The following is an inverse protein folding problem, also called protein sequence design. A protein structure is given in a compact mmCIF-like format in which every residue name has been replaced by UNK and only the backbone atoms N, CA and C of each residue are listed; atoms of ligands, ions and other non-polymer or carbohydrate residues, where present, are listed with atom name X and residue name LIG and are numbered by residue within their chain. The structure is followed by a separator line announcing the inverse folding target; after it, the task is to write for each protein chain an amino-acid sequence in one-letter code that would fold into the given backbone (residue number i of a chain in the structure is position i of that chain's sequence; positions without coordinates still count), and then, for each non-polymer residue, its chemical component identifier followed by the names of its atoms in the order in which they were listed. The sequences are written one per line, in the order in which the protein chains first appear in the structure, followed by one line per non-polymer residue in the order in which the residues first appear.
data_IF_297993662874
#
_entry.id   IF_297993662874
#
_cell.length_a   1.000
_cell.length_b   1.000
_cell.length_c   1.000
_cell.angle_alpha   90.00
_cell.angle_beta   90.00
_cell.angle_gamma   90.00
#
_symmetry.space_group_name_H-M   'P 1'
#
loop_
_entity.id
_entity.type
_entity.pdbx_description
1 polymer ?
#
# COMPACT_ATOMS: atom_id res chain seq x y z
N UNK A 1 7.62 19.79 17.08
CA UNK A 1 8.89 19.03 17.58
C UNK A 1 9.18 20.79 18.72
N UNK A 2 9.54 20.06 20.10
CA UNK A 2 10.30 21.24 20.92
C UNK A 2 11.38 22.09 20.80
N UNK A 3 11.44 23.01 21.05
CA UNK A 3 12.93 24.23 21.10
C UNK A 3 14.13 23.28 21.69
N UNK A 4 13.80 22.85 22.59
CA UNK A 4 14.77 21.84 23.19
C UNK A 4 15.28 20.10 22.16
N UNK A 5 14.63 19.97 21.72
CA UNK A 5 14.72 18.68 20.40
C UNK A 5 15.27 19.45 19.35
N UNK A 6 15.41 20.30 19.11
CA UNK A 6 15.91 21.09 17.80
C UNK A 6 16.91 21.59 18.39
N UNK A 7 17.41 21.92 19.20
CA UNK A 7 18.78 22.48 19.91
C UNK A 7 19.99 21.40 19.99
N UNK A 8 19.65 19.87 20.54
CA UNK A 8 20.45 19.15 20.17
C UNK A 8 20.08 18.16 19.60
N UNK A 9 19.02 18.29 17.98
CA UNK A 9 19.33 17.68 16.49
C UNK A 9 21.16 18.57 16.32
N UNK A 10 21.32 20.13 16.64
CA UNK A 10 21.57 20.27 16.02
C UNK A 10 23.14 20.36 15.98
N UNK A 11 23.50 19.36 17.12
CA UNK A 11 24.51 19.40 17.87
C UNK A 11 25.08 17.86 17.31
N UNK A 12 24.15 16.94 17.01
CA UNK A 12 24.53 15.72 16.76
C UNK A 12 25.26 15.09 15.86
N UNK A 13 26.70 14.68 16.26
CA UNK A 13 27.65 14.65 15.26
C UNK A 13 27.30 13.48 14.39
N UNK A 14 26.92 13.76 13.10
CA UNK A 14 26.50 12.75 11.50
C UNK A 14 27.34 11.91 11.80
N UNK A 15 26.82 10.91 11.11
CA UNK A 15 28.02 9.35 10.71
C UNK A 15 27.14 9.31 9.22
N UNK A 16 27.96 9.50 8.04
CA UNK A 16 27.41 9.43 6.61
C UNK A 16 27.76 8.06 6.52
N UNK A 17 26.27 7.92 5.32
CA UNK A 17 26.18 6.16 4.97
C UNK A 17 26.24 6.05 3.53
N UNK A 18 26.70 5.41 2.77
CA UNK A 18 26.71 5.64 1.26
C UNK A 18 26.41 3.74 0.49
N UNK A 19 24.98 3.66 0.62
CA UNK A 19 24.48 2.37 0.45
C UNK A 19 23.37 2.59 -1.03
N UNK A 20 23.07 1.88 -1.74
CA UNK A 20 21.80 1.82 -2.67
C UNK A 20 20.42 2.25 -2.00
N UNK A 21 20.20 2.14 -0.41
CA UNK A 21 19.15 2.35 0.15
C UNK A 21 20.01 2.73 1.49
N UNK A 22 20.46 4.20 1.83
CA UNK A 22 21.53 4.05 3.31
C UNK A 22 20.47 3.94 4.21
N UNK A 23 21.14 3.47 5.39
CA UNK A 23 20.45 2.98 6.44
C UNK A 23 21.68 2.70 8.03
N UNK A 24 21.03 3.49 8.75
CA UNK A 24 21.48 3.56 10.12
C UNK A 24 20.65 2.70 11.60
N UNK A 25 21.64 2.07 12.14
CA UNK A 25 21.25 1.48 13.35
C UNK A 25 21.72 1.65 14.22
N UNK A 26 21.07 1.78 15.87
CA UNK A 26 21.86 1.56 17.22
C UNK A 26 21.06 0.72 17.99
N UNK A 27 21.52 0.21 19.01
CA UNK A 27 20.89 -0.49 19.91
C UNK A 27 21.08 0.41 21.18
N UNK A 28 20.01 0.02 22.66
CA UNK A 28 20.43 0.84 23.67
C UNK A 28 19.35 -0.19 24.73
N UNK A 29 19.80 0.05 25.88
CA UNK A 29 18.78 -0.82 26.93
C UNK A 29 17.45 0.56 27.34
N UNK A 30 16.72 -0.27 27.81
CA UNK A 30 15.91 0.49 28.76
C UNK A 30 15.19 -0.44 29.94
N UNK A 31 14.68 -0.08 30.43
CA UNK A 31 13.89 -0.72 32.25
C UNK A 31 12.65 -0.60 31.73
N UNK A 32 11.63 -0.34 30.71
CA UNK A 32 10.81 -0.16 30.40
C UNK A 32 10.12 -1.78 30.24
N UNK A 33 9.09 -2.25 30.47
CA UNK A 33 8.04 -3.50 30.20
C UNK A 33 8.06 -3.69 28.97
N UNK A 34 8.00 -4.77 28.58
CA UNK A 34 7.11 -4.89 26.89
C UNK A 34 5.97 -4.13 26.75
N UNK A 35 5.14 -4.27 27.74
CA UNK A 35 3.79 -3.69 27.36
C UNK A 35 3.86 -2.25 27.12
N UNK A 36 4.22 -1.59 27.92
CA UNK A 36 4.45 0.31 27.85
C UNK A 36 5.58 0.52 26.74
N UNK A 37 6.55 -0.24 26.39
CA UNK A 37 7.44 0.13 25.25
C UNK A 37 6.72 1.17 24.58
N UNK A 38 5.69 0.60 23.72
CA UNK A 38 5.52 0.84 22.31
C UNK A 38 4.46 2.07 22.62
N UNK A 39 3.61 2.37 23.60
CA UNK A 39 3.66 3.06 23.63
C UNK A 39 4.04 4.44 24.02
N UNK A 40 4.92 4.15 24.61
CA UNK A 40 6.07 5.53 24.75
C UNK A 40 6.85 5.70 23.67
N UNK A 41 7.26 4.41 22.72
CA UNK A 41 7.74 5.18 21.45
C UNK A 41 6.76 5.78 20.46
N UNK A 42 5.55 5.47 20.76
CA UNK A 42 4.73 6.37 19.66
C UNK A 42 4.44 7.87 20.73
N UNK A 43 4.44 7.88 22.04
CA UNK A 43 4.46 9.38 22.59
C UNK A 43 5.76 9.74 21.88
N UNK A 44 6.76 9.16 22.26
CA UNK A 44 8.41 9.64 21.43
C UNK A 44 8.08 10.21 19.77
N UNK A 45 7.33 9.86 19.14
CA UNK A 45 7.07 10.13 17.73
C UNK A 45 6.32 11.19 17.24
N UNK A 46 5.44 11.21 18.43
CA UNK A 46 4.29 12.41 18.35
C UNK A 46 5.14 13.65 18.96
N UNK A 47 6.02 13.18 19.88
CA UNK A 47 6.98 14.65 20.33
C UNK A 47 7.82 15.62 18.46
N UNK A 48 8.30 14.41 18.37
CA UNK A 48 9.29 14.49 16.92
C UNK A 48 8.14 14.48 15.59
N UNK A 49 7.18 15.02 15.78
CA UNK A 49 6.50 15.32 14.75
C UNK A 49 6.59 13.71 13.45
N UNK A 50 6.79 13.38 13.84
CA UNK A 50 7.01 11.84 13.03
C UNK A 50 5.41 11.11 12.66
N UNK A 51 5.03 10.69 11.77
CA UNK A 51 3.77 10.18 11.41
C UNK A 51 4.17 9.07 11.29
N UNK A 52 3.20 8.23 12.73
CA UNK A 52 2.72 6.00 12.51
C UNK A 52 2.58 5.72 11.49
N UNK A 53 3.11 4.89 11.19
CA UNK A 53 2.39 4.35 9.86
C UNK A 53 2.54 3.07 10.15
N UNK A 54 2.82 2.63 12.03
CA UNK A 54 2.77 0.72 11.88
C UNK A 54 3.35 0.68 13.47
N UNK A 55 2.17 -0.18 14.07
CA UNK A 55 2.39 -0.69 15.34
C UNK A 55 2.28 -2.01 15.10
N UNK A 56 3.02 -2.85 16.16
CA UNK A 56 2.43 -3.83 16.96
C UNK A 56 3.15 -3.77 18.38
N UNK A 57 3.04 -5.54 19.13
CA UNK A 57 3.44 -5.19 20.83
C UNK A 57 4.79 -5.26 20.75
N UNK A 58 6.13 -5.15 19.46
CA UNK A 58 7.25 -4.97 20.55
C UNK A 58 8.22 -3.83 19.50
N UNK A 59 7.12 -3.62 18.27
CA UNK A 59 7.57 -2.83 17.32
C UNK A 59 6.48 -1.55 16.47
N UNK A 60 7.34 -0.44 16.66
CA UNK A 60 6.77 0.75 16.15
C UNK A 60 7.51 1.41 14.83
N UNK A 61 6.56 1.87 13.88
CA UNK A 61 7.65 2.16 12.89
C UNK A 61 6.73 3.58 12.50
N UNK A 62 7.53 4.79 12.12
CA UNK A 62 6.69 5.81 11.67
C UNK A 62 7.62 6.68 10.48
N UNK A 63 6.91 7.46 9.83
CA UNK A 63 7.79 8.10 9.04
C UNK A 63 7.64 9.90 9.12
N UNK A 64 9.01 10.18 8.11
CA UNK A 64 8.89 11.91 8.67
C UNK A 64 8.74 12.40 7.23
N UNK A 65 8.14 13.01 7.43
CA UNK A 65 7.55 14.44 6.30
C UNK A 65 8.81 15.44 6.25
N UNK A 66 8.99 15.48 5.07
CA UNK A 66 10.34 16.48 4.24
C UNK A 66 9.45 17.70 3.92
N UNK A 67 9.98 18.73 2.94
CA UNK A 67 9.25 20.28 2.58
C UNK A 67 8.63 19.44 1.50
N UNK A 68 7.39 20.00 1.09
CA UNK A 68 6.60 19.43 0.26
C UNK A 68 5.85 18.26 0.31
N UNK A 69 5.70 17.68 1.37
CA UNK A 69 4.34 16.77 1.54
C UNK A 69 5.57 15.91 1.21
N UNK A 70 6.55 14.97 1.11
CA UNK A 70 7.06 14.18 0.79
C UNK A 70 7.57 13.17 1.89
N UNK A 71 7.52 11.82 1.74
CA UNK A 71 8.31 10.77 3.37
C UNK A 71 9.50 11.09 2.67
N UNK A 72 10.54 11.19 3.72
CA UNK A 72 11.85 11.15 3.56
C UNK A 72 12.49 10.49 4.07
N UNK A 73 12.25 9.72 5.58
CA UNK A 73 12.44 9.13 6.36
C UNK A 73 12.03 8.40 7.09
N UNK A 74 12.29 7.16 7.10
CA UNK A 74 11.65 5.66 8.07
C UNK A 74 12.23 5.58 8.92
N UNK A 75 11.85 5.93 10.35
CA UNK A 75 12.19 5.10 11.38
C UNK A 75 11.61 3.84 11.87
N UNK A 76 12.35 2.91 12.74
CA UNK A 76 11.94 1.49 13.13
C UNK A 76 12.24 1.52 14.00
N UNK A 77 11.85 1.01 15.11
CA UNK A 77 12.00 0.65 17.01
C UNK A 77 11.45 -0.73 17.32
N UNK A 78 12.16 -1.40 17.92
CA UNK A 78 11.71 -2.81 17.90
C UNK A 78 12.29 -3.16 19.51
N UNK A 79 11.59 -3.96 20.20
CA UNK A 79 12.24 -4.25 21.31
C UNK A 79 12.25 -5.67 21.39
N UNK A 80 13.58 -5.81 22.23
CA UNK A 80 13.71 -7.30 22.55
C UNK A 80 14.24 -7.80 23.42
N UNK A 81 13.68 -7.98 24.76
CA UNK A 81 14.02 -8.35 25.69
C UNK A 81 15.32 -7.52 26.74
N UNK A 82 14.80 -6.22 26.98
CA UNK A 82 15.25 -4.82 27.67
C UNK A 82 16.70 -4.37 26.06
N UNK A 83 16.49 -4.89 25.21
CA UNK A 83 17.16 -4.07 24.41
C UNK A 83 16.43 -3.19 22.93
N UNK A 84 16.81 -2.20 22.94
CA UNK A 84 15.81 -1.39 21.84
C UNK A 84 16.62 -1.12 20.59
N UNK A 85 16.24 -1.74 19.65
CA UNK A 85 16.82 -1.34 18.10
C UNK A 85 15.89 -0.49 17.16
N UNK A 86 16.83 0.52 16.66
CA UNK A 86 16.61 1.71 16.33
C UNK A 86 17.38 1.68 15.01
N UNK A 87 16.46 1.57 14.01
CA UNK A 87 16.63 1.56 12.61
C UNK A 87 16.11 2.93 12.05
N UNK A 88 17.05 3.78 11.04
CA UNK A 88 16.62 4.80 10.46
C UNK A 88 16.77 4.50 8.66
N UNK A 89 15.84 4.61 7.79
CA UNK A 89 16.12 4.49 6.37
C UNK A 89 15.60 5.63 5.56
N UNK A 90 16.71 5.95 4.29
CA UNK A 90 16.17 6.55 3.83
C UNK A 90 15.17 6.24 2.73
N UNK A 91 13.80 6.87 2.73
CA UNK A 91 12.68 6.38 1.45
C UNK A 91 12.91 6.93 0.20
N UNK A 92 13.90 8.10 -0.31
CA UNK A 92 14.33 8.80 -1.45
C UNK A 92 15.31 7.72 -2.30
N UNK A 93 15.71 7.95 -3.62
CA UNK A 93 16.44 6.83 -4.53
C UNK A 93 17.81 7.86 -4.54
N UNK A 94 18.43 8.27 -2.99
CA UNK A 94 19.41 8.87 -2.88
C UNK A 94 20.57 7.92 -2.42
N UNK A 95 21.19 7.43 -2.80
CA UNK A 95 22.36 6.65 -2.63
C UNK A 95 23.40 7.08 -1.35
N UNK A 96 23.21 8.33 -0.94
CA UNK A 96 24.47 9.08 0.26
C UNK A 96 22.96 10.14 1.02
N UNK A 97 22.76 9.24 2.24
CA UNK A 97 22.27 10.02 3.57
C UNK A 97 22.51 11.26 4.01
N UNK A 98 24.19 11.89 3.90
CA UNK A 98 25.03 12.40 4.37
C UNK A 98 24.69 12.70 5.48
N UNK A 99 24.80 11.62 6.62
CA UNK A 99 24.21 11.54 7.91
C UNK A 99 22.80 11.79 8.16
N UNK A 100 21.94 12.26 7.63
CA UNK A 100 20.79 12.13 7.91
C UNK A 100 20.17 10.67 8.54
N UNK A 101 19.86 9.64 9.07
CA UNK A 101 19.74 8.53 9.19
C UNK A 101 20.36 8.23 10.57
N UNK A 102 21.79 8.79 10.80
CA UNK A 102 22.59 8.49 12.08
C UNK A 102 22.16 9.78 13.02
N UNK A 103 21.42 11.09 12.49
CA UNK A 103 21.06 12.23 13.19
C UNK A 103 19.53 11.57 13.85
N UNK A 104 19.01 10.98 13.07
CA UNK A 104 17.29 10.36 13.71
C UNK A 104 17.62 9.74 14.53
N UNK A 105 18.30 8.50 14.47
CA UNK A 105 18.45 7.18 15.41
C UNK A 105 18.70 8.45 16.93
N UNK A 106 20.08 8.97 16.72
CA UNK A 106 20.75 9.53 17.93
C UNK A 106 19.43 10.50 18.46
N UNK A 107 18.74 11.75 17.78
CA UNK A 107 17.50 12.59 17.91
C UNK A 107 16.45 11.67 18.61
N UNK A 108 15.98 10.36 17.71
CA UNK A 108 14.93 9.33 18.54
C UNK A 108 15.39 8.87 19.71
N UNK A 109 16.61 8.56 20.22
CA UNK A 109 17.46 7.84 21.45
C UNK A 109 17.11 8.72 22.72
N UNK A 110 17.49 10.12 22.10
CA UNK A 110 17.32 10.90 22.90
C UNK A 110 16.48 11.64 23.16
N UNK A 111 15.24 11.61 22.67
CA UNK A 111 13.96 12.13 22.48
C UNK A 111 12.88 10.85 23.64
N UNK A 112 13.40 9.85 23.34
CA UNK A 112 13.02 8.86 24.09
C UNK A 112 13.19 8.29 25.26
N UNK A 113 14.61 8.58 25.49
CA UNK A 113 15.01 8.97 26.80
C UNK A 113 14.76 10.04 27.85
N UNK A 114 14.29 11.29 27.31
CA UNK A 114 13.60 12.24 27.82
C UNK A 114 11.76 12.06 28.04
N UNK A 115 11.15 11.17 27.31
CA UNK A 115 9.80 10.86 27.21
C UNK A 115 9.86 9.82 28.10
N UNK A 116 10.67 8.97 28.11
CA UNK A 116 10.92 7.65 29.76
C UNK A 116 11.57 7.89 30.70
N UNK A 117 11.84 9.30 31.09
CA UNK A 117 12.33 10.55 32.46
C UNK A 117 10.48 11.14 32.70
N UNK A 118 9.97 11.19 31.93
CA UNK A 118 8.71 11.91 32.26
C UNK A 118 7.46 11.26 32.81
N UNK A 119 7.84 9.63 32.90
CA UNK A 119 7.20 8.48 33.57
C UNK A 119 7.40 8.42 34.87
N UNK A 120 7.23 8.87 35.85
CA UNK A 120 7.48 8.11 37.12
C UNK A 120 6.95 6.68 37.31
N UNK A 121 7.48 5.78 38.32
CA UNK A 121 6.99 4.28 38.42
C UNK A 121 5.49 3.94 38.33
N UNK A 122 4.39 4.85 39.36
CA UNK A 122 3.22 5.20 38.74
C UNK A 122 2.61 4.82 38.30
N UNK A 123 3.39 6.48 37.31
CA UNK A 123 2.50 6.22 35.82
C UNK A 123 2.55 5.51 34.90
N UNK A 124 4.11 4.56 34.71
CA UNK A 124 4.61 3.98 34.09
C UNK A 124 3.41 2.09 34.32
N UNK A 125 2.98 2.43 35.52
CA UNK A 125 2.04 1.24 36.18
C UNK A 125 0.74 1.64 35.90
N UNK A 126 0.18 2.59 35.69
CA UNK A 126 -0.72 3.41 34.78
C UNK A 126 -1.15 2.93 33.65
N UNK A 127 -0.02 3.33 32.72
CA UNK A 127 -0.52 3.16 31.39
C UNK A 127 0.00 1.78 31.11
N UNK A 128 0.64 0.68 32.20
CA UNK A 128 0.62 -0.91 31.90
C UNK A 128 -1.12 -1.07 31.84
N UNK A 129 -1.71 -0.58 33.35
CA UNK A 129 -2.97 -1.04 33.01
C UNK A 129 -3.71 -0.37 31.97
N UNK A 130 -3.79 0.69 31.90
CA UNK A 130 -4.25 1.34 30.85
C UNK A 130 -3.94 0.56 29.13
N UNK A 131 -2.76 0.13 29.20
CA UNK A 131 -2.32 -0.77 27.71
C UNK A 131 -3.11 -2.12 27.77
N UNK A 132 -2.94 -2.80 28.99
CA UNK A 132 -3.86 -4.08 29.28
C UNK A 132 -5.29 -4.18 29.25
N UNK A 133 -5.73 -2.80 29.61
CA UNK A 133 -7.07 -2.75 29.23
C UNK A 133 -7.39 -2.63 27.80
N UNK A 134 -6.96 -1.58 27.38
CA UNK A 134 -6.63 -1.68 25.71
C UNK A 134 -6.46 -2.99 24.66
N UNK A 135 -5.60 -3.45 25.35
CA UNK A 135 -5.82 -4.62 24.62
C UNK A 135 -6.69 -6.07 25.32
N UNK A 136 -6.82 -5.80 26.59
CA UNK A 136 -7.93 -6.68 27.01
C UNK A 136 -9.43 -6.64 26.74
N UNK A 137 -9.96 -7.45 25.59
CA UNK A 137 -11.26 -7.09 25.47
C UNK A 137 -12.13 -8.02 26.39
N UNK A 138 -11.40 -8.59 27.48
CA UNK A 138 -12.15 -9.00 28.59
C UNK A 138 -13.69 -8.05 28.97
N UNK A 139 -12.96 -6.35 29.05
CA UNK A 139 -14.31 -5.89 29.70
C UNK A 139 -14.76 -4.98 28.28
N UNK A 140 -14.96 -5.79 27.07
CA UNK A 140 -15.94 -5.40 26.05
C UNK A 140 -17.17 -5.42 26.28
N UNK A 141 -17.89 -4.68 26.51
CA UNK A 141 -19.28 -4.30 26.95
C UNK A 141 -20.01 -4.85 25.12
N UNK A 142 -20.20 -6.19 25.24
CA UNK A 142 -21.45 -6.27 23.52
C UNK A 142 -22.14 -5.12 23.82
N UNK A 143 -22.59 -4.37 22.53
CA UNK A 143 -23.55 -3.71 22.01
C UNK A 143 -24.70 -4.43 22.39
N UNK A 144 -26.35 -3.94 23.00
CA UNK A 144 -27.41 -4.55 23.00
C UNK A 144 -27.97 -4.65 21.17
N UNK A 145 -27.28 -3.45 20.84
CA UNK A 145 -28.10 -3.85 18.99
C UNK A 145 -26.85 -3.23 18.33
N UNK A 146 -26.48 -4.11 17.50
CA UNK A 146 -25.92 -3.55 16.11
C UNK A 146 -26.57 -2.76 15.28
N UNK A 147 -25.70 -1.27 14.57
CA UNK A 147 -25.88 -0.59 13.10
C UNK A 147 -26.45 -2.26 12.08
N UNK A 148 -27.65 -1.88 11.56
CA UNK A 148 -28.37 -2.51 10.71
C UNK A 148 -27.82 -2.81 9.52
N UNK A 149 -27.29 -3.92 8.52
CA UNK A 149 -26.82 -3.54 7.47
C UNK A 149 -27.50 -3.01 6.33
N UNK A 150 -26.72 -1.72 5.68
CA UNK A 150 -27.79 -1.13 4.18
C UNK A 150 -28.32 -1.65 3.27
N UNK A 151 -29.23 -1.87 2.80
CA UNK A 151 -30.02 -1.97 2.01
C UNK A 151 -28.92 -2.54 0.59
N UNK A 152 -28.17 -3.60 0.38
CA UNK A 152 -27.19 -3.68 -0.50
C UNK A 152 -27.65 -3.99 -1.94
N UNK A 153 -27.09 -3.66 -3.02
CA UNK A 153 -27.33 -4.49 -4.56
C UNK A 153 -26.52 -5.95 -4.31
N UNK A 154 -26.83 -6.90 -5.45
CA UNK A 154 -26.12 -7.96 -5.26
C UNK A 154 -25.35 -8.14 -6.37
N UNK A 155 -24.10 -8.73 -6.04
CA UNK A 155 -22.79 -8.62 -6.54
C UNK A 155 -22.94 -9.09 -8.05
N UNK A 156 -22.28 -7.90 -8.75
CA UNK A 156 -22.62 -8.05 -10.31
C UNK A 156 -21.23 -8.62 -11.21
N UNK A 157 -20.89 -9.90 -10.96
CA UNK A 157 -19.25 -9.71 -11.53
C UNK A 157 -19.07 -9.80 -13.36
N UNK A 158 -20.32 -9.36 -13.69
CA UNK A 158 -20.26 -9.00 -15.63
C UNK A 158 -20.12 -7.75 -15.67
N UNK A 159 -20.54 -6.67 -14.82
CA UNK A 159 -19.90 -5.41 -15.09
C UNK A 159 -18.41 -5.00 -15.08
N UNK A 160 -17.79 -5.64 -14.00
CA UNK A 160 -16.19 -5.53 -14.41
C UNK A 160 -15.78 -6.16 -15.43
N UNK A 161 -16.22 -7.04 -15.72
CA UNK A 161 -15.37 -7.89 -16.72
C UNK A 161 -16.10 -6.79 -18.06
N UNK A 162 -17.05 -6.59 -18.26
CA UNK A 162 -17.43 -6.33 -19.73
C UNK A 162 -16.97 -4.55 -19.80
N UNK A 163 -16.51 -4.18 -18.11
CA UNK A 163 -16.46 -2.20 -18.58
C UNK A 163 -14.69 -2.66 -18.33
N UNK A 164 -14.19 -3.67 -17.67
CA UNK A 164 -12.95 -4.05 -18.05
C UNK A 164 -12.08 -4.18 -19.33
N UNK A 165 -13.05 -5.02 -20.07
CA UNK A 165 -12.46 -5.06 -21.20
C UNK A 165 -12.85 -3.83 -22.09
N UNK A 166 -13.79 -2.94 -22.57
CA UNK A 166 -13.75 -1.96 -22.94
C UNK A 166 -12.93 -0.92 -22.86
N UNK A 167 -12.16 -0.55 -21.66
CA UNK A 167 -11.18 0.04 -20.89
C UNK A 167 -10.28 -0.43 -21.63
N UNK A 168 -9.28 -1.98 -21.44
CA UNK A 168 -8.45 -2.37 -21.95
C UNK A 168 -8.74 -2.10 -23.29
N UNK A 169 -9.23 -2.52 -24.35
CA UNK A 169 -9.39 -2.00 -25.82
C UNK A 169 -9.04 -0.21 -26.26
N UNK A 170 -9.85 0.56 -25.48
CA UNK A 170 -10.07 2.11 -25.67
C UNK A 170 -7.95 2.20 -25.33
N UNK A 171 -7.81 1.82 -24.28
CA UNK A 171 -6.22 2.44 -23.59
C UNK A 171 -5.57 1.63 -24.92
N UNK A 172 -5.89 0.71 -25.40
CA UNK A 172 -4.48 0.05 -26.47
C UNK A 172 -4.32 0.90 -27.64
N UNK A 173 -5.67 1.49 -28.30
CA UNK A 173 -6.02 2.34 -28.96
C UNK A 173 -5.57 3.61 -28.59
N UNK A 174 -5.90 3.81 -27.34
CA UNK A 174 -5.28 5.54 -27.64
C UNK A 174 -3.44 5.48 -27.27
N UNK A 175 -3.14 4.31 -26.78
CA UNK A 175 -1.59 4.15 -26.68
C UNK A 175 -0.67 4.10 -27.87
N UNK A 176 -1.75 3.13 -29.38
CA UNK A 176 -1.09 2.69 -30.38
C UNK A 176 -1.24 4.32 -30.95
N UNK A 177 -2.30 4.93 -30.98
CA UNK A 177 -2.28 5.95 -31.80
C UNK A 177 -0.75 6.94 -31.27
N UNK A 178 -0.70 7.29 -29.92
CA UNK A 178 0.54 8.15 -29.41
C UNK A 178 1.78 7.92 -29.84
N UNK A 179 1.58 6.31 -29.87
CA UNK A 179 3.35 5.74 -30.19
C UNK A 179 3.30 5.64 -32.02
N UNK A 180 2.58 5.12 -32.67
CA UNK A 180 2.68 5.48 -34.25
C UNK A 180 3.44 7.39 -34.75
N UNK A 181 2.36 8.42 -33.38
CA UNK A 181 3.28 9.65 -33.79
C UNK A 181 4.14 10.28 -32.80
N UNK A 182 5.01 8.99 -32.01
CA UNK A 182 6.50 9.51 -31.39
C UNK A 182 6.31 10.13 -30.50
N UNK A 183 5.02 10.26 -29.86
CA UNK A 183 4.93 10.87 -28.81
C UNK A 183 4.81 9.80 -27.49
N UNK A 184 4.76 8.84 -27.65
CA UNK A 184 5.25 7.30 -26.51
C UNK A 184 6.64 7.48 -25.43
N UNK A 185 6.55 8.02 -24.40
CA UNK A 185 7.64 7.53 -23.13
C UNK A 185 7.68 6.74 -22.62
N UNK A 186 8.30 5.69 -22.73
CA UNK A 186 8.19 4.67 -21.89
C UNK A 186 8.62 4.60 -20.07
N UNK A 187 7.76 3.78 -19.68
CA UNK A 187 7.83 4.20 -17.97
C UNK A 187 6.60 5.07 -17.62
N UNK A 188 6.37 6.39 -18.84
CA UNK A 188 5.57 7.19 -18.44
C UNK A 188 4.01 6.80 -18.58
N UNK A 189 3.45 6.26 -19.60
CA UNK A 189 2.84 5.81 -20.69
C UNK A 189 2.09 4.52 -19.29
N UNK A 190 3.39 3.76 -19.19
CA UNK A 190 2.65 2.29 -18.40
C UNK A 190 2.08 2.50 -17.18
N UNK A 191 2.52 3.98 -16.14
CA UNK A 191 2.27 3.95 -14.60
C UNK A 191 0.72 5.47 -15.27
N UNK A 192 0.59 5.55 -16.58
CA UNK A 192 -0.30 6.37 -16.87
C UNK A 192 -1.79 5.35 -17.09
N UNK A 193 -1.57 4.38 -18.11
CA UNK A 193 -1.98 3.26 -17.97
C UNK A 193 -2.65 2.47 -17.08
N UNK A 194 -1.85 2.05 -16.15
CA UNK A 194 -2.38 1.63 -14.65
C UNK A 194 -3.16 2.34 -13.73
N UNK A 195 -2.66 4.05 -13.98
CA UNK A 195 -3.47 4.98 -12.94
C UNK A 195 -5.17 4.55 -13.35
N UNK A 196 -4.92 5.05 -14.83
CA UNK A 196 -6.36 4.74 -15.79
C UNK A 196 -7.39 3.61 -15.15
N UNK A 197 -6.92 2.67 -15.28
CA UNK A 197 -7.61 1.02 -15.03
C UNK A 197 -7.62 0.91 -13.69
N UNK A 198 -6.81 1.53 -12.99
CA UNK A 198 -7.00 1.35 -11.52
C UNK A 198 -8.74 2.10 -10.69
N UNK A 199 -8.59 3.41 -11.89
CA UNK A 199 -9.69 4.35 -11.24
C UNK A 199 -10.74 3.53 -11.87
N UNK A 200 -10.87 3.24 -12.70
CA UNK A 200 -12.03 2.51 -13.87
C UNK A 200 -12.25 1.39 -12.91
N UNK A 201 -11.69 0.37 -12.66
CA UNK A 201 -12.28 -0.76 -11.76
C UNK A 201 -12.15 -0.02 -10.44
N UNK A 202 -11.93 1.01 -9.82
CA UNK A 202 -12.48 1.44 -8.40
C UNK A 202 -13.83 1.82 -8.85
N UNK A 203 -14.51 2.41 -10.14
CA UNK A 203 -15.69 2.89 -10.38
C UNK A 203 -16.92 1.53 -10.56
N UNK A 204 -15.79 0.56 -11.41
CA UNK A 204 -16.41 -0.70 -11.49
C UNK A 204 -17.14 -1.46 -10.43
N UNK A 205 -16.19 -1.55 -9.47
CA UNK A 205 -16.53 -2.52 -8.32
C UNK A 205 -17.40 -1.26 -7.74
N UNK A 206 -17.31 -0.41 -7.68
CA UNK A 206 -18.97 0.68 -6.75
C UNK A 206 -19.80 0.19 -7.61
N UNK A 207 -20.01 0.13 -8.68
CA UNK A 207 -21.31 0.38 -9.54
C UNK A 207 -21.46 -1.27 -9.69
N UNK A 208 -20.59 -1.93 -9.67
CA UNK A 208 -21.29 -3.83 -9.30
C UNK A 208 -21.59 -4.76 -8.04
N UNK A 209 -20.98 -3.51 -6.94
CA UNK A 209 -20.55 -3.90 -5.34
C UNK A 209 -20.31 -5.65 -5.56
N UNK A 210 -19.07 -5.47 -6.19
CA UNK A 210 -18.37 -6.59 -6.76
C UNK A 210 -16.78 -6.65 -5.59
N UNK A 211 -16.44 -7.44 -4.94
CA UNK A 211 -14.96 -6.68 -4.08
C UNK A 211 -14.55 -8.25 -4.19
N UNK A 212 -14.53 -9.19 -4.62
CA UNK A 212 -13.64 -10.73 -4.27
C UNK A 212 -12.37 -9.94 -5.43
N UNK A 213 -11.19 -10.07 -4.32
CA UNK A 213 -9.88 -9.41 -4.70
C UNK A 213 -9.80 -10.68 -5.76
N UNK A 214 -8.94 -11.85 -5.85
CA UNK A 214 -8.19 -12.93 -6.86
C UNK A 214 -9.21 -12.42 -8.07
N UNK A 215 -10.64 -12.46 -7.90
CA UNK A 215 -11.26 -12.23 -9.30
C UNK A 215 -11.15 -11.23 -10.07
N UNK A 216 -11.16 -10.15 -9.72
CA UNK A 216 -10.75 -9.03 -9.90
C UNK A 216 -9.04 -8.88 -10.33
N UNK A 217 -8.43 -8.89 -9.45
CA UNK A 217 -7.04 -9.52 -9.79
C UNK A 217 -6.61 -9.98 -11.21
N UNK A 218 -7.51 -11.32 -11.54
CA UNK A 218 -7.27 -11.66 -12.68
C UNK A 218 -8.10 -11.02 -13.76
N UNK A 219 -9.08 -10.43 -13.36
CA UNK A 219 -9.12 -9.25 -14.81
C UNK A 219 -8.39 -8.33 -14.69
N UNK A 220 -7.78 -7.53 -13.93
CA UNK A 220 -6.84 -7.02 -14.20
C UNK A 220 -5.40 -7.40 -14.93
N UNK A 221 -5.18 -8.71 -14.86
CA UNK A 221 -4.20 -8.86 -15.23
C UNK A 221 -4.97 -9.17 -16.87
N UNK A 222 -5.70 -10.03 -17.18
CA UNK A 222 -6.34 -10.00 -18.45
C UNK A 222 -6.46 -8.58 -19.13
N UNK A 223 -6.58 -7.24 -18.12
CA UNK A 223 -6.84 -6.17 -18.79
C UNK A 223 -5.71 -5.55 -19.48
N UNK A 224 -4.77 -5.67 -18.81
CA UNK A 224 -3.08 -5.42 -18.66
C UNK A 224 -2.60 -6.13 -20.09
N UNK A 225 -3.04 -7.55 -19.95
CA UNK A 225 -2.74 -8.06 -21.36
C UNK A 225 -3.53 -7.84 -22.92
N UNK A 226 -4.91 -7.51 -22.94
CA UNK A 226 -5.60 -7.23 -23.78
C UNK A 226 -5.01 -5.88 -24.16
N UNK A 227 -4.68 -4.99 -23.24
CA UNK A 227 -4.41 -3.41 -23.67
C UNK A 227 -3.31 -3.65 -24.37
N UNK A 228 -2.06 -4.12 -23.93
CA UNK A 228 -0.94 -4.57 -24.74
C UNK A 228 -0.84 -5.26 -26.10
N UNK A 229 -1.75 -6.30 -26.64
CA UNK A 229 -2.18 -6.92 -27.28
C UNK A 229 -2.84 -6.29 -28.36
N UNK A 230 -3.91 -5.37 -27.76
CA UNK A 230 -4.94 -4.70 -28.70
C UNK A 230 -3.75 -3.58 -29.30
N UNK A 231 -2.96 -2.69 -28.35
CA UNK A 231 -1.61 -1.50 -28.90
C UNK A 231 -0.97 -1.87 -30.09
N UNK A 232 -0.56 -3.12 -29.98
CA UNK A 232 0.02 -3.96 -31.21
C UNK A 232 -0.61 -4.06 -32.01
N UNK A 233 -1.92 -4.44 -32.24
CA UNK A 233 -2.62 -4.60 -33.63
C UNK A 233 -3.27 -3.08 -34.17
N UNK A 234 -3.85 -2.12 -33.08
CA UNK A 234 -3.96 -0.83 -33.55
C UNK A 234 -2.76 -0.35 -34.09
N UNK A 235 -1.38 -0.48 -33.53
CA UNK A 235 -0.56 -0.20 -34.03
C UNK A 235 -0.16 -0.49 -35.99
N UNK A 236 -0.24 -1.63 -35.76
CA UNK A 236 -0.43 -1.99 -37.10
C UNK A 236 -1.74 -1.61 -37.61
N UNK A 237 -2.82 -1.11 -37.67
CA UNK A 237 -4.18 -0.93 -38.15
C UNK A 237 -3.79 1.00 -39.11
N UNK A 238 -3.08 1.24 -37.40
CA UNK A 238 -2.88 2.77 -37.75
C UNK A 238 -1.54 2.92 -38.89
N UNK A 239 -0.79 2.52 -38.85
CA UNK A 239 0.30 2.39 -39.86
C UNK A 239 -0.08 1.87 -41.00
N UNK A 240 -0.67 0.96 -41.58
CA UNK A 240 -1.29 0.95 -42.86
C UNK A 240 -1.72 1.55 -43.32
N UNK A 241 -3.38 2.45 -42.58
CA UNK A 241 -4.17 3.23 -43.01
C UNK A 241 -3.16 4.45 -43.30
N UNK A 242 -2.68 4.69 -42.91
CA UNK A 242 -1.77 6.33 -42.31
C UNK A 242 -0.71 6.13 -44.03
N UNK A 243 -0.47 5.29 -44.36
CA UNK A 243 0.88 4.93 -45.50
C UNK A 243 -0.04 4.34 -46.78
N UNK A 244 -0.94 4.10 -46.96
CA UNK A 244 -1.51 3.28 -47.98
C UNK A 244 -0.24 1.94 -48.38
N UNK A 245 0.28 1.34 -47.42
CA UNK A 245 1.24 -0.18 -47.84
C UNK A 245 0.57 -0.89 -48.38
N UNK A 246 0.91 -1.72 -49.31
CA UNK A 246 0.26 -2.94 -49.58
C UNK A 246 -0.47 -3.92 -48.67
N UNK A 247 -1.39 -4.33 -48.53
CA UNK A 247 -1.57 -5.09 -46.86
C UNK A 247 -1.00 -6.16 -47.11
N UNK A 248 -0.19 -6.22 -45.33
CA UNK A 248 0.44 -7.15 -45.41
C UNK A 248 -0.05 -7.96 -43.58
N UNK A 249 0.05 -9.44 -43.97
CA UNK A 249 -0.84 -9.50 -42.17
C UNK A 249 -0.32 -8.87 -41.06
N UNK A 250 -1.00 -9.06 -40.44
CA UNK A 250 -0.34 -8.81 -38.84
C UNK A 250 0.94 -9.51 -38.42
N UNK A 251 0.92 -10.94 -39.12
CA UNK A 251 2.20 -11.40 -38.34
C UNK A 251 3.30 -11.09 -39.06
N UNK A 252 3.45 -10.57 -40.64
CA UNK A 252 4.46 -9.63 -41.22
C UNK A 252 4.77 -8.75 -40.62
N UNK A 253 3.78 -8.11 -39.98
CA UNK A 253 3.82 -6.42 -39.24
C UNK A 253 5.04 -6.85 -38.21
N UNK A 254 4.62 -8.05 -37.27
CA UNK A 254 5.13 -8.95 -35.89
C UNK A 254 6.52 -9.07 -36.38
N UNK A 255 6.82 -9.77 -37.57
CA UNK A 255 8.36 -10.06 -37.97
C UNK A 255 9.16 -9.16 -38.00
N UNK A 256 8.10 -8.01 -38.66
CA UNK A 256 9.02 -7.14 -39.17
C UNK A 256 9.72 -6.19 -37.96
N UNK A 257 8.89 -5.78 -37.00
CA UNK A 257 8.84 -5.22 -35.88
C UNK A 257 10.45 -6.03 -34.79
N UNK A 258 9.85 -7.48 -35.22
CA UNK A 258 11.37 -8.13 -34.24
C UNK A 258 12.11 -8.23 -35.12
N UNK A 259 12.71 -8.20 -36.38
CA UNK A 259 14.18 -7.97 -37.50
C UNK A 259 14.61 -6.07 -37.04
N UNK A 260 13.48 -5.49 -37.06
CA UNK A 260 14.07 -4.04 -36.76
C UNK A 260 14.32 -3.73 -35.32
N UNK A 261 13.98 -4.69 -34.37
CA UNK A 261 13.98 -4.44 -32.87
C UNK A 261 13.83 -3.04 -31.96
N UNK A 262 14.34 -2.77 -30.99
CA UNK A 262 14.05 -1.54 -30.37
C UNK A 262 15.47 -0.75 -30.33
N UNK A 263 15.57 0.38 -31.04
CA UNK A 263 16.67 1.44 -31.37
C UNK A 263 16.45 2.61 -30.32
N UNK A 264 17.25 2.87 -29.55
CA UNK A 264 17.06 3.49 -28.63
C UNK A 264 18.26 5.05 -28.96
N UNK A 265 17.82 6.00 -29.93
CA UNK A 265 19.02 6.65 -30.20
C UNK A 265 19.99 6.24 -31.31
N UNK A 266 21.01 5.79 -30.96
CA UNK A 266 21.97 5.34 -31.76
C UNK A 266 21.99 3.71 -31.36
N UNK A 267 21.73 3.31 -30.12
CA UNK A 267 22.09 2.09 -29.58
C UNK A 267 20.99 1.35 -30.33
N UNK A 268 21.26 -0.10 -31.06
CA UNK A 268 20.47 -1.24 -31.80
C UNK A 268 20.48 -1.91 -30.78
N UNK A 269 19.27 -2.22 -30.18
CA UNK A 269 19.36 -3.17 -28.94
C UNK A 269 18.63 -5.12 -29.71
N UNK A 270 18.33 -4.75 -30.86
CA UNK A 270 17.75 -6.08 -31.40
C UNK A 270 16.67 -6.29 -30.42
N UNK A 271 15.94 -7.13 -31.57
CA UNK A 271 14.90 -8.19 -31.09
C UNK A 271 14.66 -8.79 -29.58
N UNK A 272 15.89 -8.78 -28.71
CA UNK A 272 15.87 -8.47 -27.13
C UNK A 272 15.67 -7.39 -26.48
N UNK A 273 16.24 -6.29 -26.95
CA UNK A 273 15.30 -4.65 -26.48
C UNK A 273 14.31 -5.12 -26.24
N UNK A 274 13.86 -5.18 -27.62
CA UNK A 274 12.45 -5.00 -27.80
C UNK A 274 11.53 -6.13 -26.71
N UNK A 275 12.02 -7.09 -26.29
CA UNK A 275 10.69 -8.30 -25.82
C UNK A 275 11.38 -7.67 -23.91
N UNK A 276 12.74 -6.96 -23.87
CA UNK A 276 12.79 -6.50 -22.37
C UNK A 276 12.10 -5.42 -22.28
N UNK A 277 11.48 -4.80 -23.34
CA UNK A 277 10.88 -3.32 -22.87
C UNK A 277 9.09 -3.57 -23.51
N UNK A 278 9.04 -4.70 -23.51
CA UNK A 278 7.51 -5.43 -23.50
C UNK A 278 7.27 -5.95 -22.50
N UNK A 279 8.29 -6.60 -21.44
CA UNK A 279 8.40 -7.22 -20.21
C UNK A 279 8.65 -6.15 -19.38
N UNK A 280 9.09 -5.24 -19.48
CA UNK A 280 8.81 -3.95 -18.35
C UNK A 280 7.58 -3.27 -18.76
N UNK A 281 7.18 -2.77 -19.62
CA UNK A 281 5.56 -2.49 -20.05
C UNK A 281 4.63 -3.07 -19.21
N UNK A 282 4.33 -4.59 -19.37
CA UNK A 282 3.63 -5.35 -18.68
C UNK A 282 3.78 -5.32 -17.01
N UNK A 283 5.35 -5.45 -16.48
CA UNK A 283 5.65 -5.36 -15.28
C UNK A 283 5.15 -4.44 -14.36
N UNK A 284 5.64 -3.39 -15.33
CA UNK A 284 5.36 -1.59 -14.31
C UNK A 284 3.83 -1.31 -14.23
N UNK A 285 2.99 -1.83 -15.20
CA UNK A 285 1.59 -1.67 -15.53
C UNK A 285 0.72 -2.21 -14.39
N UNK A 286 1.42 -3.81 -14.03
CA UNK A 286 1.13 -4.57 -12.92
C UNK A 286 1.56 -4.65 -11.67
N UNK A 287 2.53 -3.95 -11.46
CA UNK A 287 2.58 -3.88 -10.00
C UNK A 287 2.08 -2.53 -9.40
N UNK A 288 2.02 -1.21 -10.69
CA UNK A 288 1.06 0.16 -9.82
C UNK A 288 -0.55 -0.01 -10.19
N UNK A 289 -0.97 -1.49 -11.05
CA UNK A 289 -2.14 -1.58 -11.33
C UNK A 289 -2.81 -2.44 -9.92
N UNK A 290 -1.99 -3.58 -9.66
CA UNK A 290 -2.44 -3.77 -8.16
C UNK A 290 -2.01 -3.28 -6.73
N UNK A 291 -1.20 -2.38 -6.87
CA UNK A 291 -1.41 -1.37 -5.51
C UNK A 291 -2.62 -0.25 -5.94
N UNK A 292 -3.18 0.09 -7.15
CA UNK A 292 -3.99 0.53 -7.04
C UNK A 292 -5.40 0.11 -6.85
N UNK A 293 -5.66 -0.86 -7.52
CA UNK A 293 -7.10 -2.26 -7.08
C UNK A 293 -6.57 -2.24 -5.44
N UNK A 294 -5.88 -2.96 -5.03
CA UNK A 294 -5.80 -3.02 -3.47
C UNK A 294 -6.24 -2.12 -2.81
N UNK A 295 -5.50 -0.74 -3.16
CA UNK A 295 -5.81 0.86 -2.20
C UNK A 295 -7.86 0.40 -2.29
N UNK A 296 -8.16 0.63 -3.43
CA UNK A 296 -9.65 0.92 -3.88
C UNK A 296 -10.12 -0.38 -3.36
N UNK A 297 -10.13 -1.34 -2.96
CA UNK A 297 -10.72 -2.15 -2.44
C UNK A 297 -10.88 -2.19 -0.95
N UNK A 298 -10.08 -1.88 -0.43
CA UNK A 298 -9.83 -1.68 1.58
C UNK A 298 -10.61 -0.22 1.61
N UNK A 299 -10.58 1.13 0.67
CA UNK A 299 -10.88 2.42 0.95
C UNK A 299 -12.76 1.92 1.07
N UNK A 300 -12.84 0.79 0.05
CA UNK A 300 -14.28 0.84 -0.49
C UNK A 300 -15.19 0.11 1.35
N UNK A 301 -14.23 -1.54 1.24
CA UNK A 301 -14.62 -2.07 2.70
C UNK A 301 -14.60 -1.60 3.80
N UNK A 302 -13.63 -0.54 4.14
CA UNK A 302 -14.32 -0.03 5.39
C UNK A 302 -15.47 0.70 5.46
N UNK A 303 -15.79 1.75 4.33
CA UNK A 303 -16.54 2.33 3.91
C UNK A 303 -18.25 1.56 3.96
N UNK A 304 -18.03 0.35 3.87
CA UNK A 304 -19.41 -0.80 3.87
C UNK A 304 -20.06 -0.79 4.83
N UNK A 305 -18.85 -1.59 5.89
CA UNK A 305 -19.58 -1.76 7.31
C UNK A 305 -19.22 -0.73 8.18
N UNK A 306 -19.87 -0.57 9.14
CA UNK A 306 -19.60 -0.07 10.63
C UNK A 306 -18.76 -0.19 11.17
N UNK A 307 -17.81 0.40 11.88
CA UNK A 307 -16.68 -0.16 12.84
C UNK A 307 -17.21 -0.47 13.92
N UNK A 308 -18.29 -0.50 14.09
CA UNK A 308 -18.75 -1.18 15.58
C UNK A 308 -19.11 -2.74 15.30
N UNK A 309 -19.73 -2.86 14.17
CA UNK A 309 -19.93 -4.07 13.61
C UNK A 309 -18.29 -4.78 13.63
N UNK A 310 -17.55 -4.26 12.92
CA UNK A 310 -15.93 -4.73 12.79
C UNK A 310 -15.71 -5.21 13.78
N UNK A 311 -15.77 -4.50 15.01
CA UNK A 311 -15.12 -4.55 16.64
C UNK A 311 -15.72 -5.64 17.35
N UNK A 312 -17.30 -6.11 17.07
CA UNK A 312 -18.03 -6.75 17.51
C UNK A 312 -17.36 -8.10 17.32
N UNK A 313 -17.41 -8.61 15.54
CA UNK A 313 -16.87 -9.62 15.23
C UNK A 313 -15.59 -10.16 15.58
N UNK A 314 -14.58 -8.29 15.38
CA UNK A 314 -13.21 -8.87 16.04
C UNK A 314 -12.68 -9.19 17.54
N UNK A 315 -13.83 -9.00 18.30
CA UNK A 315 -13.76 -9.11 19.64
C UNK A 315 -14.15 -10.90 19.68
N UNK A 316 -15.20 -11.09 18.93
CA UNK A 316 -15.46 -13.03 18.84
C UNK A 316 -14.36 -13.29 18.28
N UNK A 317 -13.58 -13.00 17.11
CA UNK A 317 -12.31 -13.99 17.02
C UNK A 317 -10.94 -14.37 17.94
N UNK A 318 -11.00 -12.88 18.91
CA UNK A 318 -10.15 -12.71 19.66
C UNK A 318 -10.58 -14.31 21.30
N UNK A 319 -12.18 -14.06 21.33
CA UNK A 319 -12.58 -14.94 21.85
C UNK A 319 -11.61 -16.55 21.31
N UNK A 320 -11.27 -16.69 20.93
CA UNK A 320 -10.74 -18.45 19.78
C UNK A 320 -12.24 -19.04 18.95
N UNK A 321 -12.94 -17.46 18.65
CA UNK A 321 -14.55 -17.80 18.02
C UNK A 321 -14.06 -18.33 16.54
N UNK A 322 -14.63 -19.70 16.13
CA UNK A 322 -14.68 -19.73 14.53
C UNK A 322 -15.28 -18.83 13.89
N UNK A 323 -15.03 -19.02 12.48
CA UNK A 323 -15.85 -18.22 11.49
C UNK A 323 -17.53 -17.86 11.62
N UNK A 324 -17.66 -19.50 11.73
CA UNK A 324 -19.20 -19.65 11.71
C UNK A 324 -20.03 -19.64 13.31
N UNK A 325 -19.01 -19.69 14.45
CA UNK A 325 -19.83 -18.94 15.44
C UNK A 325 -19.54 -17.77 15.18
N UNK A 326 -18.78 -17.01 14.78
CA UNK A 326 -18.72 -15.13 14.63
C UNK A 326 -20.25 -15.07 13.79
N UNK A 327 -20.32 -15.92 12.75
CA UNK A 327 -21.67 -15.70 11.41
C UNK A 327 -23.40 -15.74 12.94
N UNK A 328 -22.59 -16.35 13.55
CA UNK A 328 -23.86 -16.88 14.27
C UNK A 328 -24.02 -15.72 15.30
N UNK A 329 -23.28 -14.91 15.99
CA UNK A 329 -23.52 -14.17 16.82
C UNK A 329 -23.66 -12.83 15.61
N UNK A 330 -22.98 -12.57 14.81
CA UNK A 330 -23.54 -11.59 14.12
C UNK A 330 -25.21 -11.67 13.41
N UNK A 331 -25.61 -12.90 13.35
CA UNK A 331 -26.92 -13.05 13.02
C UNK A 331 -28.05 -12.71 14.08
N UNK A 332 -27.52 -13.00 15.20
CA UNK A 332 -28.33 -12.55 16.32
C UNK A 332 -28.57 -11.08 16.77
N UNK A 333 -27.41 -10.15 16.05
CA UNK A 333 -27.65 -8.98 15.92
C UNK A 333 -27.95 -7.93 14.82
N UNK A 334 -28.80 -9.15 13.55
CA UNK A 334 -29.59 -8.55 12.50
C UNK A 334 -28.74 -9.15 11.60
N UNK A 335 -26.93 -8.70 11.50
CA UNK A 335 -26.37 -9.03 10.61
C UNK A 335 -26.62 -11.07 9.82
N UNK A 336 -28.20 -11.14 8.95
CA UNK A 336 -28.15 -12.42 8.74
C UNK A 336 -27.84 -13.58 7.36
N UNK A 337 -27.46 -12.20 6.47
CA UNK A 337 -27.27 -12.32 5.30
C UNK A 337 -25.37 -13.02 5.33
N UNK A 338 -25.11 -14.18 4.97
CA UNK A 338 -24.00 -14.35 4.51
C UNK A 338 -23.17 -13.40 3.91
N UNK A 339 -23.82 -12.64 2.55
CA UNK A 339 -22.91 -11.72 1.85
C UNK A 339 -22.54 -10.74 3.07
N UNK A 340 -23.79 -10.53 3.51
CA UNK A 340 -23.27 -9.14 5.18
C UNK A 340 -22.60 -9.40 5.97
N UNK A 341 -22.28 -10.89 6.04
CA UNK A 341 -20.98 -11.44 7.30
C UNK A 341 -20.02 -11.68 6.67
N UNK A 342 -19.92 -12.13 4.98
CA UNK A 342 -18.82 -11.85 4.57
C UNK A 342 -18.05 -10.71 4.38
N UNK A 343 -18.65 -9.72 4.08
CA UNK A 343 -17.97 -8.36 4.17
C UNK A 343 -17.63 -7.73 5.69
N UNK A 344 -17.99 -7.93 6.36
CA UNK A 344 -17.37 -7.71 7.96
C UNK A 344 -16.18 -8.53 7.88
N UNK A 345 -15.94 -9.53 7.76
CA UNK A 345 -14.54 -10.76 7.47
C UNK A 345 -13.42 -9.92 6.77
N UNK A 346 -13.70 -9.48 5.49
CA UNK A 346 -13.69 -9.21 4.53
C UNK A 346 -12.87 -7.34 4.90
N UNK A 347 -13.80 -6.70 5.80
CA UNK A 347 -13.44 -5.54 6.73
C UNK A 347 -12.39 -5.45 7.70
N UNK A 348 -12.62 -6.41 8.23
CA UNK A 348 -11.13 -7.13 9.08
C UNK A 348 -9.55 -7.45 8.68
N UNK A 349 -9.96 -7.82 7.55
CA UNK A 349 -8.67 -8.62 6.76
C UNK A 349 -8.14 -6.73 5.90
N UNK A 350 -9.31 -6.27 5.71
CA UNK A 350 -8.91 -4.49 4.91
C UNK A 350 -8.16 -3.61 6.33
N UNK A 351 -8.78 -3.73 7.46
CA UNK A 351 -7.85 -3.06 8.22
C UNK A 351 -6.24 -3.53 8.69
N UNK A 352 -5.67 -4.84 8.49
CA UNK A 352 -4.81 -5.37 8.43
C UNK A 352 -4.39 -5.04 7.36
N UNK A 353 -4.87 -4.74 6.17
CA UNK A 353 -4.03 -4.24 4.78
C UNK A 353 -3.98 -2.73 4.80
N UNK A 354 -4.96 -2.08 5.26
CA UNK A 354 -4.54 -0.60 5.18
C UNK A 354 -3.15 -0.04 6.30
N UNK A 355 -3.27 -1.00 7.27
CA UNK A 355 -2.21 -0.50 7.94
C UNK A 355 -0.75 -1.39 7.56
N UNK A 356 -0.35 -1.96 6.55
CA UNK A 356 0.40 -2.61 5.67
C UNK A 356 0.73 -1.77 4.77
N UNK A 357 -0.75 -1.04 3.57
CA UNK A 357 -0.21 -0.19 2.75
C UNK A 357 0.23 1.07 3.79
N UNK A 358 -0.17 1.83 4.56
CA UNK A 358 0.30 2.82 5.33
C UNK A 358 2.34 2.79 5.47
N UNK A 359 2.62 1.40 5.94
CA UNK A 359 3.78 1.13 6.13
C UNK A 359 4.62 1.16 4.81
N UNK A 360 4.15 0.47 3.54
CA UNK A 360 4.77 0.70 2.29
C UNK A 360 4.56 2.07 1.17
N UNK A 361 3.46 2.55 1.55
CA UNK A 361 3.44 4.19 1.32
C UNK A 361 4.66 4.88 2.05
#
# INVERSE_FOLDING_TARGET
MTEELKKYESTIKKKHSFNWTPKFEEEFRTDLSKTVFVPIVIKTFEKLEWDLVFQDEVSAEAKRQGDFNRWTEKISVTYDFGIVKVKSVSLGNEMWDNGRNSKRVRLFKYAFQQTEKEFDRESLAALENEVEKANNWDDYEIPENLPQPKKQKEPKLWIPIVGGIITALILGFVVAFLSVKGIYIIGLFEVGVAIVMGFVLKQLIKVSNYTFYDHLHYLLIGMILITYLSNQYFQYQIILNENNFRPFSFWEFMQVRFEAGLTIKSLNTGWIGLLVSWTLQLVITYFVGVLRLSSSLISYSLKRVPMEVVDFAYYHFVKEKTEDQVRAELAKMGWNKTQDQDEVFESIGALQGATEFRRME
#
